data_IF_502214500140
#
_entry.id   IF_502214500140
#
_cell.length_a   1.000
_cell.length_b   1.000
_cell.length_c   1.000
_cell.angle_alpha   90.00
_cell.angle_beta   90.00
_cell.angle_gamma   90.00
#
_symmetry.space_group_name_H-M   'P 1'
#
loop_
_entity.id
_entity.type
_entity.pdbx_description
1 polymer ?
#
# COMPACT_ATOMS: atom_id res chain seq x y z
N UNK A 1 43.83 27.41 4.80
CA UNK A 1 42.63 27.86 5.38
C UNK A 1 41.48 27.02 4.45
N UNK A 2 40.79 26.63 3.86
CA UNK A 2 40.19 25.94 2.60
C UNK A 2 38.91 27.20 2.13
N UNK A 3 38.87 27.34 1.14
CA UNK A 3 37.72 28.42 0.82
C UNK A 3 35.63 28.24 1.64
N UNK A 4 35.66 27.10 2.28
CA UNK A 4 34.55 27.06 3.13
C UNK A 4 34.78 27.72 4.18
N UNK A 5 35.87 27.81 4.78
CA UNK A 5 36.12 28.61 6.04
C UNK A 5 36.14 30.37 5.69
N UNK A 6 36.31 30.20 4.24
CA UNK A 6 35.76 32.12 4.15
C UNK A 6 34.63 32.77 3.96
N UNK A 7 34.02 31.78 3.41
CA UNK A 7 32.43 31.56 3.47
C UNK A 7 31.81 32.16 4.49
N UNK A 8 32.12 31.46 5.46
CA UNK A 8 31.31 31.33 6.80
C UNK A 8 30.79 29.90 7.18
N UNK A 9 30.82 29.24 6.01
CA UNK A 9 30.56 27.39 6.26
C UNK A 9 31.02 26.79 7.22
N UNK A 10 30.41 26.75 8.12
CA UNK A 10 30.62 25.62 9.44
C UNK A 10 30.66 24.30 9.06
N UNK A 11 31.25 23.21 8.71
CA UNK A 11 31.09 21.92 8.50
C UNK A 11 30.71 21.64 9.72
N UNK A 12 29.17 20.78 9.82
CA UNK A 12 28.36 20.60 11.13
C UNK A 12 29.77 19.07 11.65
N UNK A 13 30.84 19.09 12.95
CA UNK A 13 31.82 18.44 13.27
C UNK A 13 30.53 17.00 13.24
N UNK A 14 31.40 15.88 12.94
CA UNK A 14 30.75 14.08 13.33
C UNK A 14 30.20 14.34 14.48
N UNK A 15 29.32 14.05 14.84
CA UNK A 15 29.18 13.27 16.55
C UNK A 15 27.96 14.16 16.93
N UNK A 16 27.43 15.02 16.01
CA UNK A 16 25.90 16.39 16.90
C UNK A 16 24.73 15.69 16.62
N UNK A 17 24.14 14.81 17.88
CA UNK A 17 22.47 14.65 18.19
C UNK A 17 22.06 14.83 16.95
N UNK A 18 21.22 14.77 16.84
CA UNK A 18 20.08 15.19 15.43
C UNK A 18 19.50 16.49 15.78
N UNK A 19 19.53 16.85 14.56
CA UNK A 19 19.17 18.72 14.58
C UNK A 19 17.66 18.74 14.78
N UNK A 20 17.33 18.48 16.08
CA UNK A 20 15.62 18.84 16.02
C UNK A 20 15.42 20.20 15.11
N UNK A 21 14.23 20.03 15.12
CA UNK A 21 13.48 21.79 14.51
C UNK A 21 13.84 22.07 13.52
N UNK A 22 14.46 20.57 12.46
CA UNK A 22 14.24 21.17 11.00
C UNK A 22 12.90 21.30 9.89
N UNK A 23 11.67 21.35 10.85
CA UNK A 23 10.90 20.91 10.09
C UNK A 23 10.71 20.40 8.87
N UNK A 24 11.46 19.52 8.45
CA UNK A 24 11.81 18.58 7.52
C UNK A 24 11.32 17.15 7.87
N UNK A 25 9.49 17.17 6.74
CA UNK A 25 9.49 14.83 7.35
C UNK A 25 10.09 14.34 6.19
N UNK A 26 10.31 13.10 6.25
CA UNK A 26 10.47 11.66 5.18
C UNK A 26 9.27 11.18 5.02
N UNK A 27 9.28 11.03 3.58
CA UNK A 27 7.95 10.17 3.37
C UNK A 27 8.47 8.97 2.18
N UNK A 28 8.81 8.41 3.12
CA UNK A 28 9.05 6.85 2.10
C UNK A 28 8.32 6.00 1.40
N UNK A 29 8.19 6.23 0.35
CA UNK A 29 7.37 5.40 -0.33
C UNK A 29 7.85 4.21 -1.16
N UNK A 30 7.28 3.20 -2.01
CA UNK A 30 7.67 2.74 -3.12
C UNK A 30 7.77 3.00 -4.53
N UNK A 31 7.24 2.37 -5.60
CA UNK A 31 7.96 3.25 -7.08
C UNK A 31 6.31 4.55 -7.14
N UNK A 32 6.82 5.45 -7.83
CA UNK A 32 5.99 6.24 -8.16
C UNK A 32 4.55 6.21 -9.33
N UNK A 33 4.76 5.01 -9.96
CA UNK A 33 4.08 4.65 -10.69
C UNK A 33 2.48 4.18 -10.08
N UNK A 34 2.26 3.50 -9.32
CA UNK A 34 1.34 2.63 -8.26
C UNK A 34 0.63 4.52 -7.78
N UNK A 35 -0.69 4.61 -8.78
CA UNK A 35 -1.28 5.84 -8.75
C UNK A 35 -1.77 6.23 -7.14
N UNK A 36 -2.07 5.16 -6.25
CA UNK A 36 -2.75 4.94 -5.25
C UNK A 36 -1.43 5.58 -3.95
N UNK A 37 0.02 5.45 -4.60
CA UNK A 37 1.23 6.25 -3.86
C UNK A 37 1.46 7.51 -3.85
N UNK A 38 1.05 8.07 -5.08
CA UNK A 38 0.86 9.35 -5.73
C UNK A 38 -0.15 10.28 -5.52
N UNK A 39 -1.27 9.68 -4.80
CA UNK A 39 -2.27 10.12 -3.92
C UNK A 39 -2.02 10.39 -2.60
N UNK A 40 -1.65 9.53 -2.40
CA UNK A 40 -1.63 8.91 -0.56
C UNK A 40 -0.56 10.19 -0.29
N UNK A 41 0.81 10.11 -1.52
CA UNK A 41 1.97 11.50 -0.90
C UNK A 41 1.20 12.86 -1.18
N UNK A 42 0.09 12.86 -1.85
CA UNK A 42 -0.58 14.31 -2.04
C UNK A 42 -1.30 14.64 -0.82
N UNK A 43 -1.74 14.20 -0.15
CA UNK A 43 -2.65 14.08 1.14
C UNK A 43 -1.58 14.34 1.84
N UNK A 44 -0.45 13.45 1.97
CA UNK A 44 0.64 13.89 3.36
C UNK A 44 0.91 15.18 3.18
N UNK A 45 1.77 15.21 1.80
CA UNK A 45 2.04 16.79 1.78
C UNK A 45 1.46 18.06 2.21
N UNK A 46 0.01 17.99 1.85
CA UNK A 46 -1.01 18.73 2.22
C UNK A 46 -1.22 18.78 3.96
N UNK A 47 -1.30 17.52 4.45
CA UNK A 47 -1.42 17.87 5.70
C UNK A 47 -0.23 18.13 6.35
N UNK A 48 1.14 18.13 5.80
CA UNK A 48 2.54 18.06 6.68
C UNK A 48 2.54 19.71 6.20
N UNK A 49 2.02 20.03 5.13
CA UNK A 49 2.16 21.88 4.99
C UNK A 49 1.36 22.35 5.47
N UNK A 50 0.24 22.00 5.87
CA UNK A 50 -0.65 22.89 7.03
C UNK A 50 0.20 23.21 8.47
N UNK A 51 0.67 21.50 8.97
CA UNK A 51 1.49 21.51 10.27
C UNK A 51 2.65 22.40 9.94
N UNK A 52 2.97 23.22 8.72
CA UNK A 52 4.29 23.92 8.68
C UNK A 52 5.41 23.15 8.83
N UNK A 53 5.38 21.72 7.70
CA UNK A 53 6.13 20.45 7.74
C UNK A 53 6.24 20.79 6.29
N UNK A 54 8.03 20.38 5.29
CA UNK A 54 8.22 20.17 4.19
C UNK A 54 8.42 18.89 3.89
N UNK A 55 8.03 18.13 2.69
CA UNK A 55 8.23 16.58 2.65
C UNK A 55 9.60 16.45 1.99
N UNK A 56 10.17 15.44 2.54
CA UNK A 56 11.60 15.23 1.74
C UNK A 56 11.44 13.66 1.23
N UNK A 57 10.82 13.42 0.26
CA UNK A 57 10.83 12.32 -0.92
C UNK A 57 11.54 11.06 -0.70
N UNK A 58 11.26 10.29 -0.07
CA UNK A 58 12.60 8.97 -0.26
C UNK A 58 11.97 7.89 -1.01
N UNK A 59 12.85 7.11 -2.12
CA UNK A 59 11.93 6.15 -2.78
C UNK A 59 12.69 4.42 -2.10
N UNK A 60 11.85 3.84 -1.68
CA UNK A 60 12.51 2.84 -1.38
C UNK A 60 12.78 1.95 -2.09
N UNK A 61 13.87 1.00 -2.19
CA UNK A 61 14.42 0.24 -3.22
C UNK A 61 13.74 -0.86 -3.57
N UNK A 62 12.80 -1.16 -1.93
CA UNK A 62 12.38 -2.60 -1.58
C UNK A 62 13.52 -4.06 -1.46
N UNK A 63 14.44 -3.78 -2.15
CA UNK A 63 15.52 -5.03 -2.95
C UNK A 63 17.18 -4.72 -2.00
N UNK A 64 17.46 -4.16 -1.99
CA UNK A 64 19.05 -3.45 -1.17
C UNK A 64 19.23 -2.98 0.25
N UNK A 65 19.59 -3.81 1.56
CA UNK A 65 19.96 -3.49 2.83
C UNK A 65 21.12 -2.27 2.76
N UNK A 66 21.98 -1.89 1.74
CA UNK A 66 22.80 -0.95 1.48
C UNK A 66 22.67 -0.31 0.99
N UNK A 67 21.52 -0.14 0.10
CA UNK A 67 21.01 1.53 -0.24
C UNK A 67 20.20 2.32 0.92
N UNK A 68 20.27 1.06 1.87
CA UNK A 68 19.20 1.82 3.19
C UNK A 68 19.84 2.39 3.78
N UNK A 69 20.93 1.94 3.85
CA UNK A 69 22.04 2.84 4.93
C UNK A 69 22.70 4.07 3.77
N UNK A 70 22.35 4.42 2.84
CA UNK A 70 22.75 5.30 1.95
C UNK A 70 21.64 6.70 2.44
N UNK A 71 20.32 6.23 3.15
CA UNK A 71 19.60 7.22 3.33
C UNK A 71 20.07 7.70 4.92
N UNK A 72 20.86 7.57 5.38
CA UNK A 72 21.04 7.23 6.47
C UNK A 72 21.62 8.89 7.32
N UNK A 73 22.70 9.22 6.19
CA UNK A 73 23.27 10.33 7.12
C UNK A 73 21.89 11.36 6.88
N UNK A 74 21.22 11.47 5.41
CA UNK A 74 19.83 12.26 5.69
C UNK A 74 19.00 12.49 7.02
N UNK A 75 18.43 11.15 7.21
CA UNK A 75 17.31 10.78 7.97
C UNK A 75 18.16 11.16 9.84
N UNK A 76 18.98 11.12 10.14
CA UNK A 76 20.04 11.45 11.30
C UNK A 76 20.07 12.86 10.78
N UNK A 77 20.55 13.42 10.09
CA UNK A 77 20.80 14.78 10.34
C UNK A 77 20.42 15.69 9.70
N UNK A 78 19.00 15.70 9.14
CA UNK A 78 18.26 16.71 8.54
C UNK A 78 16.40 16.29 8.90
N UNK A 79 16.54 14.99 8.91
CA UNK A 79 14.16 14.93 8.97
C UNK A 79 14.21 14.91 10.84
N UNK A 80 13.18 15.73 10.89
CA UNK A 80 12.74 15.88 12.30
C UNK A 80 11.96 14.20 12.89
N UNK A 81 11.39 13.79 11.04
CA UNK A 81 10.48 12.39 11.33
C UNK A 81 10.25 11.60 10.12
N UNK A 82 9.46 10.31 9.97
CA UNK A 82 9.41 9.43 9.26
C UNK A 82 7.78 8.87 8.44
N UNK A 83 7.28 9.10 7.74
CA UNK A 83 6.17 8.41 7.34
C UNK A 83 6.60 7.56 6.22
N UNK A 84 6.40 5.97 6.78
CA UNK A 84 6.50 4.86 5.82
C UNK A 84 5.47 4.56 5.19
N UNK A 85 4.90 4.83 3.92
CA UNK A 85 3.72 4.05 2.86
C UNK A 85 4.56 2.53 2.22
N UNK A 86 5.67 2.37 2.54
CA UNK A 86 6.14 0.90 1.83
C UNK A 86 6.89 -0.02 3.19
N UNK A 87 6.87 -1.19 3.31
CA UNK A 87 7.61 -1.98 3.60
C UNK A 87 7.18 -3.39 3.66
N UNK A 88 8.39 -4.45 3.73
CA UNK A 88 7.85 -5.40 4.02
C UNK A 88 7.77 -5.66 5.50
N UNK A 89 7.59 -7.23 5.79
CA UNK A 89 7.07 -7.20 6.85
C UNK A 89 8.09 -7.66 8.15
N UNK A 90 9.37 -8.01 7.35
CA UNK A 90 10.94 -7.79 7.80
C UNK A 90 11.40 -6.73 7.73
N UNK A 91 11.13 -5.78 7.37
CA UNK A 91 11.97 -4.46 6.45
C UNK A 91 13.11 -4.16 7.61
N UNK A 92 14.02 -4.50 7.12
CA UNK A 92 15.68 -4.12 7.61
C UNK A 92 15.88 -2.42 8.33
N UNK A 93 15.38 -2.07 7.44
CA UNK A 93 15.64 -0.40 7.50
C UNK A 93 14.88 0.45 9.02
N UNK A 94 13.08 -0.44 9.15
CA UNK A 94 12.29 0.15 10.01
C UNK A 94 13.19 -0.68 11.34
N UNK A 95 13.55 -1.82 11.68
CA UNK A 95 13.78 -2.67 12.49
C UNK A 95 14.71 -1.30 13.11
N UNK A 96 16.27 -0.91 11.92
CA UNK A 96 17.14 -0.13 12.54
C UNK A 96 16.99 1.39 12.70
N UNK A 97 16.21 1.81 12.01
CA UNK A 97 15.51 3.38 12.86
C UNK A 97 14.30 3.17 13.91
N UNK A 98 14.14 1.85 14.51
CA UNK A 98 13.12 1.98 15.31
C UNK A 98 14.56 2.28 17.00
N UNK A 99 15.30 0.98 16.10
CA UNK A 99 16.50 0.99 17.37
C UNK A 99 17.66 2.35 17.71
N UNK A 100 17.34 2.98 16.67
CA UNK A 100 17.96 4.39 16.91
C UNK A 100 16.64 5.38 17.64
N UNK A 101 15.57 5.21 17.71
CA UNK A 101 14.29 5.84 18.37
C UNK A 101 14.58 7.29 17.56
N UNK A 102 14.03 7.01 16.15
CA UNK A 102 13.59 7.85 15.14
C UNK A 102 12.46 7.98 15.03
N UNK A 103 11.89 9.11 15.59
CA UNK A 103 10.16 8.95 15.28
C UNK A 103 9.83 8.59 13.81
N UNK A 104 8.96 7.55 13.74
CA UNK A 104 8.64 7.14 12.53
C UNK A 104 6.70 6.71 13.09
N UNK A 105 6.00 6.68 11.49
CA UNK A 105 4.63 6.07 11.61
C UNK A 105 4.54 5.24 10.28
N UNK A 106 3.70 4.02 10.33
CA UNK A 106 3.53 2.97 8.84
C UNK A 106 2.43 3.72 8.79
N UNK A 107 1.89 4.14 7.52
CA UNK A 107 0.99 4.18 6.92
C UNK A 107 0.51 2.78 5.57
N UNK A 108 -0.56 2.77 5.43
CA UNK A 108 -0.94 1.57 4.56
C UNK A 108 -0.64 0.12 5.02
N UNK A 109 0.48 -0.02 5.34
CA UNK A 109 1.19 -1.51 6.23
C UNK A 109 1.63 -1.42 7.20
N UNK A 110 2.32 -2.96 7.71
CA UNK A 110 2.45 -2.92 9.09
C UNK A 110 3.61 -3.86 8.83
N UNK A 111 4.90 -3.82 10.00
CA UNK A 111 5.89 -4.15 10.16
C UNK A 111 5.57 -5.63 11.18
N UNK A 112 6.08 -6.48 11.09
CA UNK A 112 6.24 -7.71 11.84
C UNK A 112 6.82 -6.85 13.26
N UNK A 113 7.12 -5.81 14.14
CA UNK A 113 7.67 -5.50 14.71
C UNK A 113 7.05 -4.44 15.89
N UNK A 114 6.95 -5.13 16.92
CA UNK A 114 6.29 -4.29 18.30
C UNK A 114 6.84 -2.60 18.62
N UNK A 115 5.93 -1.93 18.62
CA UNK A 115 6.00 -0.29 19.14
C UNK A 115 6.48 0.43 18.03
N UNK A 116 5.95 0.40 16.87
CA UNK A 116 5.56 1.95 16.00
C UNK A 116 4.45 1.96 15.64
N UNK A 117 3.77 3.10 15.75
CA UNK A 117 2.39 3.50 15.37
C UNK A 117 2.61 3.33 13.78
N UNK A 118 0.81 2.83 13.57
CA UNK A 118 0.27 2.25 12.50
C UNK A 118 -0.57 2.63 11.92
N UNK A 119 -1.36 3.50 11.04
CA UNK A 119 -2.38 3.82 10.26
C UNK A 119 -2.82 2.89 9.00
N UNK A 120 -3.55 2.37 9.33
CA UNK A 120 -4.26 1.37 8.07
C UNK A 120 -5.42 0.94 7.84
N UNK A 121 -6.34 0.33 7.20
CA UNK A 121 -7.19 -0.53 6.76
C UNK A 121 -7.25 -1.93 7.56
N UNK A 122 -8.12 -1.99 8.06
CA UNK A 122 -8.68 -3.29 7.61
C UNK A 122 -8.59 -4.72 6.39
N UNK A 123 -7.21 -4.84 5.88
CA UNK A 123 -6.77 -5.66 4.84
C UNK A 123 -7.68 -7.22 4.97
N UNK A 124 -8.04 -7.72 6.62
CA UNK A 124 -7.94 -8.63 6.20
C UNK A 124 -9.68 -8.79 5.81
N UNK A 125 -10.55 -8.02 6.36
CA UNK A 125 -12.18 -7.46 6.23
C UNK A 125 -11.95 -6.75 4.55
N UNK A 126 -11.16 -6.26 4.27
CA UNK A 126 -11.63 -5.67 2.48
C UNK A 126 -11.03 -6.92 1.78
N UNK A 127 -10.19 -8.06 2.57
CA UNK A 127 -10.19 -9.64 1.05
C UNK A 127 -11.71 -9.78 1.81
N UNK A 128 -11.96 -10.40 2.69
CA UNK A 128 -13.82 -10.64 2.81
C UNK A 128 -14.17 -10.02 1.82
N UNK A 129 -14.44 -8.59 2.20
CA UNK A 129 -15.89 -7.86 1.47
C UNK A 129 -15.79 -8.37 -0.49
N UNK A 130 -14.36 -8.16 -0.66
CA UNK A 130 -14.10 -8.48 -1.90
C UNK A 130 -14.65 -9.95 -2.90
N UNK A 131 -14.01 -10.99 -1.54
CA UNK A 131 -14.23 -12.50 -2.54
C UNK A 131 -15.75 -12.63 -2.03
N UNK A 132 -16.74 -12.19 -0.64
CA UNK A 132 -17.78 -12.19 -0.45
C UNK A 132 -18.46 -11.72 -1.57
N UNK A 133 -18.13 -10.00 -2.68
CA UNK A 133 -18.92 -9.85 -3.09
C UNK A 133 -18.95 -11.07 -4.46
N UNK A 134 -18.14 -11.24 -5.31
CA UNK A 134 -17.96 -12.02 -6.46
C UNK A 134 -18.78 -13.19 -5.76
N UNK A 135 -18.80 -14.07 -4.44
CA UNK A 135 -19.39 -15.20 -4.35
C UNK A 135 -21.26 -14.79 -4.69
N UNK A 136 -21.68 -13.55 -3.91
CA UNK A 136 -22.90 -13.44 -3.64
C UNK A 136 -23.32 -13.11 -5.52
N UNK A 137 -22.66 -12.86 -6.72
CA UNK A 137 -22.90 -12.54 -7.71
C UNK A 137 -23.07 -13.94 -8.35
N UNK A 138 -22.17 -15.01 -7.65
CA UNK A 138 -22.69 -16.63 -8.33
C UNK A 138 -21.31 -17.05 -8.72
N UNK A 139 -20.14 -15.98 -8.53
CA UNK A 139 -18.94 -17.20 -8.80
C UNK A 139 -18.31 -17.99 -8.16
N UNK A 140 -17.66 -19.40 -8.61
CA UNK A 140 -17.30 -19.98 -7.55
C UNK A 140 -16.10 -20.37 -8.29
N UNK A 141 -15.43 -20.30 -9.67
CA UNK A 141 -14.15 -20.39 -9.95
C UNK A 141 -13.69 -18.99 -10.06
N UNK A 142 -13.07 -18.33 -8.57
CA UNK A 142 -11.89 -17.20 -8.37
C UNK A 142 -10.83 -17.06 -8.02
N UNK A 143 -10.43 -16.43 -8.74
CA UNK A 143 -8.44 -16.15 -8.87
C UNK A 143 -8.39 -14.60 -8.01
N UNK A 144 -7.13 -15.18 -7.62
CA UNK A 144 -6.70 -14.13 -6.49
C UNK A 144 -5.36 -13.65 -7.10
N UNK A 145 -5.04 -12.39 -7.57
CA UNK A 145 -4.36 -11.67 -8.54
C UNK A 145 -3.42 -10.62 -7.35
N UNK A 146 -2.18 -10.96 -6.76
CA UNK A 146 -1.92 -10.37 -5.12
C UNK A 146 -0.33 -8.97 -5.65
N UNK A 147 -0.53 -8.52 -4.84
CA UNK A 147 1.19 -7.78 -4.65
C UNK A 147 2.19 -8.83 -4.00
N UNK A 148 3.31 -8.28 -3.77
CA UNK A 148 4.12 -9.32 -3.19
C UNK A 148 3.42 -10.01 -1.57
N UNK A 149 3.98 -11.45 -1.60
CA UNK A 149 3.61 -11.98 -0.34
C UNK A 149 4.05 -11.38 0.63
N UNK A 150 5.33 -11.07 0.99
CA UNK A 150 6.11 -10.74 2.08
C UNK A 150 5.62 -9.19 1.98
N UNK A 151 4.35 -8.79 1.57
CA UNK A 151 3.57 -7.38 2.80
C UNK A 151 2.71 -7.81 3.35
N UNK A 152 2.48 -6.73 4.26
CA UNK A 152 0.99 -7.43 5.28
C UNK A 152 -0.36 -6.94 4.31
N UNK A 153 -0.34 -5.64 3.55
CA UNK A 153 -1.49 -5.81 2.67
C UNK A 153 -2.05 -6.77 1.84
N UNK A 154 -1.10 -7.61 1.03
CA UNK A 154 -1.36 -8.50 0.44
C UNK A 154 -1.49 -9.88 0.98
N UNK A 155 -1.30 -10.10 2.18
CA UNK A 155 -0.91 -11.21 2.40
C UNK A 155 -2.37 -11.01 3.37
N UNK A 156 -2.74 -10.38 3.96
CA UNK A 156 -3.63 -10.12 5.06
C UNK A 156 -5.25 -10.10 4.41
N UNK A 157 -5.27 -9.04 2.78
CA UNK A 157 -5.77 -9.47 1.81
C UNK A 157 -6.17 -10.83 1.71
N UNK A 158 -5.18 -11.98 1.26
CA UNK A 158 -5.71 -12.89 0.77
C UNK A 158 -6.19 -14.23 1.80
N UNK A 159 -5.45 -13.76 3.05
CA UNK A 159 -6.31 -14.33 4.64
C UNK A 159 -8.04 -14.28 4.38
N UNK A 160 -8.17 -12.95 4.54
CA UNK A 160 -9.64 -12.78 4.75
C UNK A 160 -10.25 -13.44 3.56
N UNK A 161 -9.90 -13.15 1.79
CA UNK A 161 -10.56 -13.87 0.90
C UNK A 161 -10.94 -15.43 1.11
N UNK A 162 -9.82 -15.87 1.03
CA UNK A 162 -9.59 -17.40 1.21
C UNK A 162 -10.08 -18.15 2.49
N UNK A 163 -10.69 -17.35 3.84
CA UNK A 163 -11.27 -17.39 4.74
C UNK A 163 -12.87 -17.49 4.61
N UNK A 164 -12.85 -16.41 3.72
CA UNK A 164 -14.50 -16.09 3.21
C UNK A 164 -14.83 -17.29 2.58
N UNK A 165 -13.82 -17.66 1.52
CA UNK A 165 -14.36 -18.66 0.20
C UNK A 165 -14.33 -19.96 0.96
N UNK A 166 -13.19 -20.24 2.21
CA UNK A 166 -13.87 -21.68 2.72
C UNK A 166 -14.79 -21.26 3.67
N UNK A 167 -15.66 -20.64 4.20
CA UNK A 167 -16.50 -20.79 5.08
C UNK A 167 -18.36 -20.58 3.94
N UNK A 168 -18.11 -20.57 2.92
CA UNK A 168 -18.71 -19.99 1.58
C UNK A 168 -18.86 -21.74 0.76
N UNK A 169 -17.93 -22.27 1.38
CA UNK A 169 -18.12 -23.81 1.10
C UNK A 169 -17.50 -23.95 -0.67
N UNK A 170 -16.38 -23.30 -1.08
CA UNK A 170 -15.08 -23.16 -2.03
C UNK A 170 -14.52 -23.77 -1.02
N UNK A 171 -13.77 -24.64 -2.25
CA UNK A 171 -12.24 -25.41 -2.12
C UNK A 171 -11.20 -24.55 -2.67
N UNK A 172 -10.84 -23.97 -1.41
CA UNK A 172 -9.96 -23.27 -1.35
C UNK A 172 -8.75 -23.63 -2.49
N UNK A 173 -8.53 -25.07 -2.86
CA UNK A 173 -7.44 -25.52 -3.51
C UNK A 173 -7.70 -25.42 -4.72
N UNK A 174 -8.87 -25.10 -5.08
CA UNK A 174 -9.06 -24.56 -6.85
C UNK A 174 -9.02 -22.88 -6.86
N UNK A 175 -9.16 -22.38 -5.76
CA UNK A 175 -8.17 -21.15 -6.13
C UNK A 175 -7.35 -20.50 -6.52
N UNK A 176 -7.30 -19.94 -7.59
CA UNK A 176 -6.07 -19.70 -8.13
C UNK A 176 -5.42 -18.40 -7.52
N UNK A 177 -4.61 -18.23 -7.36
CA UNK A 177 -3.65 -17.64 -6.24
C UNK A 177 -2.05 -17.52 -6.95
N UNK A 178 -2.44 -15.93 -6.98
CA UNK A 178 -0.78 -15.31 -7.88
C UNK A 178 -0.37 -14.32 -7.35
N UNK A 179 1.05 -14.27 -6.78
CA UNK A 179 1.60 -13.10 -5.99
C UNK A 179 2.71 -12.56 -7.70
N UNK A 180 3.10 -11.08 -7.35
CA UNK A 180 3.94 -10.11 -8.27
C UNK A 180 4.05 -9.19 -7.52
N UNK A 181 4.25 -8.19 -8.58
CA UNK A 181 4.97 -6.51 -7.98
C UNK A 181 3.36 -5.85 -8.53
N UNK A 182 3.36 -4.61 -8.01
CA UNK A 182 2.28 -3.90 -7.68
C UNK A 182 1.89 -3.20 -9.03
N UNK A 183 2.06 -3.94 -10.71
CA UNK A 183 2.13 -3.27 -12.18
C UNK A 183 0.83 -3.99 -13.14
N UNK A 184 0.88 -2.99 -13.72
CA UNK A 184 -0.45 -3.39 -14.81
C UNK A 184 0.52 -4.52 -15.22
N UNK A 185 1.53 -4.98 -15.69
CA UNK A 185 2.15 -5.33 -16.68
C UNK A 185 2.06 -7.22 -15.48
N UNK A 186 2.10 -7.09 -14.76
CA UNK A 186 1.84 -8.28 -13.75
C UNK A 186 0.38 -8.80 -13.43
N UNK A 187 -0.64 -7.60 -13.51
CA UNK A 187 -1.88 -8.36 -13.78
C UNK A 187 -2.32 -8.84 -14.76
N UNK A 188 -1.77 -8.16 -15.36
CA UNK A 188 -1.83 -8.66 -17.42
C UNK A 188 -1.67 -10.34 -17.89
N UNK A 189 0.10 -10.11 -17.51
CA UNK A 189 0.60 -11.41 -17.23
C UNK A 189 -0.08 -12.90 -16.67
N UNK A 190 -0.34 -12.53 -15.52
CA UNK A 190 -0.93 -13.77 -14.67
C UNK A 190 -2.42 -13.75 -14.79
N UNK A 191 -3.32 -12.68 -15.55
CA UNK A 191 -4.60 -12.58 -15.37
C UNK A 191 -4.55 -13.59 -17.19
N UNK A 192 -3.91 -13.48 -18.01
CA UNK A 192 -3.76 -14.53 -19.29
C UNK A 192 -4.20 -15.45 -18.91
N UNK A 193 -3.13 -16.59 -17.77
CA UNK A 193 -2.60 -17.49 -17.13
C UNK A 193 -3.98 -18.13 -16.51
N UNK A 194 -5.20 -17.10 -16.53
CA UNK A 194 -6.18 -17.44 -15.38
C UNK A 194 -7.61 -17.64 -16.43
N UNK A 195 -7.37 -16.75 -17.18
CA UNK A 195 -8.90 -16.82 -17.99
C UNK A 195 -8.92 -17.49 -19.39
N UNK A 196 -8.04 -18.10 -19.50
CA UNK A 196 -7.58 -18.84 -20.34
C UNK A 196 -7.77 -20.60 -20.26
N UNK A 197 -8.65 -21.58 -21.42
CA UNK A 197 -8.82 -22.81 -20.97
C UNK A 197 -9.86 -23.02 -20.25
N UNK A 198 -10.32 -24.40 -19.94
CA UNK A 198 -11.62 -25.31 -19.56
C UNK A 198 -11.66 -24.83 -17.99
N UNK A 199 -10.87 -24.38 -17.43
CA UNK A 199 -10.83 -23.85 -16.25
C UNK A 199 -10.62 -23.07 -15.60
N UNK A 200 -11.09 -22.01 -16.84
CA UNK A 200 -10.93 -20.43 -16.71
C UNK A 200 -12.03 -19.99 -15.37
N UNK A 201 -11.44 -18.72 -14.86
CA UNK A 201 -11.69 -18.35 -13.72
C UNK A 201 -12.87 -17.05 -14.42
N UNK A 202 -13.77 -16.88 -13.63
CA UNK A 202 -15.28 -16.20 -13.66
C UNK A 202 -15.03 -15.09 -13.31
N UNK A 203 -14.40 -14.91 -11.62
CA UNK A 203 -14.41 -13.51 -11.30
C UNK A 203 -12.51 -13.54 -10.70
N UNK A 204 -12.32 -12.20 -10.93
CA UNK A 204 -11.03 -11.89 -10.14
C UNK A 204 -10.45 -10.85 -8.84
N UNK A 205 -9.79 -11.20 -8.22
CA UNK A 205 -9.91 -10.25 -6.63
C UNK A 205 -8.35 -9.72 -7.16
N UNK A 206 -8.14 -8.53 -7.81
CA UNK A 206 -7.45 -8.29 -7.72
C UNK A 206 -6.46 -7.11 -6.70
N UNK A 207 -5.07 -7.36 -6.08
CA UNK A 207 -4.69 -7.10 -5.16
C UNK A 207 -4.78 -5.67 -5.08
N UNK A 208 -4.81 -4.51 -6.08
CA UNK A 208 -4.95 -3.25 -6.25
C UNK A 208 -5.38 -2.52 -7.19
N UNK A 209 -6.10 -1.47 -7.94
CA UNK A 209 -6.97 -0.98 -9.25
C UNK A 209 -5.66 -0.87 -9.93
N UNK A 210 -4.03 -1.05 -9.80
CA UNK A 210 -2.90 -0.87 -11.03
C UNK A 210 -3.10 -2.71 -11.79
N UNK A 211 -3.23 -3.26 -10.28
CA UNK A 211 -3.10 -4.70 -11.44
C UNK A 211 -4.39 -5.51 -11.95
N UNK A 212 -5.75 -4.70 -11.45
CA UNK A 212 -7.05 -4.80 -11.97
C UNK A 212 -6.91 -4.09 -13.25
N UNK A 213 -6.35 -2.95 -13.50
CA UNK A 213 -6.45 -2.72 -15.07
C UNK A 213 -5.45 -3.61 -16.00
N UNK A 214 -4.49 -4.28 -15.26
CA UNK A 214 -4.04 -5.03 -16.32
C UNK A 214 -4.69 -6.41 -16.47
N UNK A 215 -5.60 -6.57 -15.71
CA UNK A 215 -6.56 -7.84 -15.89
C UNK A 215 -7.75 -7.21 -16.65
N UNK A 216 -7.94 -6.18 -16.55
CA UNK A 216 -9.00 -5.74 -18.11
C UNK A 216 -8.57 -5.23 -19.02
N UNK A 217 -6.96 -4.91 -19.03
CA UNK A 217 -6.71 -5.26 -20.45
C UNK A 217 -6.30 -6.73 -20.83
N UNK A 218 -6.21 -7.51 -20.17
CA UNK A 218 -6.14 -9.27 -20.55
C UNK A 218 -7.37 -9.79 -20.85
N UNK A 219 -8.74 -9.62 -20.13
CA UNK A 219 -10.06 -9.57 -20.82
C UNK A 219 -10.33 -9.03 -21.67
N UNK A 220 -10.21 -7.82 -22.65
CA UNK A 220 -10.24 -7.02 -23.61
C UNK A 220 -9.24 -7.86 -24.66
N UNK A 221 -7.76 -8.36 -24.53
CA UNK A 221 -7.29 -8.96 -25.34
C UNK A 221 -7.78 -10.26 -25.78
N UNK A 222 -8.50 -10.65 -24.83
CA UNK A 222 -9.31 -12.31 -24.80
C UNK A 222 -10.53 -11.78 -25.62
N UNK A 223 -11.17 -11.00 -25.93
CA UNK A 223 -12.78 -10.33 -26.42
C UNK A 223 -13.22 -11.28 -25.16
N UNK A 224 -12.85 -10.87 -23.76
CA UNK A 224 -13.98 -11.11 -22.63
C UNK A 224 -14.53 -10.45 -22.31
N UNK A 225 -16.17 -10.17 -22.35
CA UNK A 225 -17.00 -9.36 -21.82
C UNK A 225 -17.08 -9.03 -20.19
N UNK A 226 -16.59 -8.33 -19.68
CA UNK A 226 -16.72 -7.67 -18.50
C UNK A 226 -18.13 -6.96 -18.77
N UNK A 227 -18.66 -7.37 -17.55
CA UNK A 227 -18.81 -8.26 -16.53
C UNK A 227 -19.33 -9.76 -16.60
N UNK A 228 -19.54 -9.81 -18.05
CA UNK A 228 -20.64 -10.55 -18.63
C UNK A 228 -20.06 -11.83 -18.25
N UNK A 229 -18.60 -12.28 -18.63
CA UNK A 229 -17.30 -13.44 -18.88
C UNK A 229 -16.76 -13.55 -17.81
N UNK A 230 -16.41 -11.99 -17.04
CA UNK A 230 -15.68 -12.05 -16.48
C UNK A 230 -15.92 -10.73 -15.18
N UNK A 231 -16.06 -11.41 -14.19
CA UNK A 231 -16.05 -10.17 -13.04
C UNK A 231 -14.46 -9.52 -12.03
N UNK A 232 -14.27 -8.42 -12.02
CA UNK A 232 -12.85 -7.78 -11.58
C UNK A 232 -13.19 -6.94 -10.52
N UNK A 233 -12.61 -7.33 -9.49
CA UNK A 233 -12.56 -6.61 -8.21
C UNK A 233 -11.16 -5.68 -7.80
N UNK A 234 -11.00 -4.63 -7.56
CA UNK A 234 -9.86 -4.33 -6.95
C UNK A 234 -10.01 -3.59 -6.01
N UNK A 235 -8.93 -2.90 -5.20
CA UNK A 235 -8.87 -2.27 -4.23
C UNK A 235 -7.98 -0.80 -4.52
N UNK A 236 -7.90 0.59 -3.35
CA UNK A 236 -7.77 1.62 -3.47
C UNK A 236 -8.67 2.75 -4.04
N UNK A 237 -9.66 2.44 -4.94
CA UNK A 237 -10.30 2.87 -5.62
C UNK A 237 -9.58 4.60 -6.24
N UNK A 238 -8.47 4.51 -7.21
CA UNK A 238 -8.05 5.84 -7.56
C UNK A 238 -9.04 5.85 -8.70
N UNK A 239 -8.65 7.45 -9.15
CA UNK A 239 -9.55 8.58 -9.68
C UNK A 239 -9.59 7.97 -10.69
N UNK A 240 -8.98 7.25 -11.76
CA UNK A 240 -9.04 6.00 -13.08
C UNK A 240 -9.78 5.32 -12.82
N UNK A 241 -9.57 4.00 -11.44
CA UNK A 241 -11.14 3.27 -11.34
C UNK A 241 -12.29 3.96 -11.47
N UNK A 242 -12.50 5.14 -10.70
CA UNK A 242 -13.85 5.68 -11.28
C UNK A 242 -13.92 6.37 -12.68
N UNK A 243 -13.27 6.69 -13.50
CA UNK A 243 -13.67 6.95 -14.63
C UNK A 243 -14.91 5.85 -15.43
N UNK A 244 -15.79 6.77 -16.27
CA UNK A 244 -16.96 6.10 -17.29
C UNK A 244 -16.02 4.86 -17.91
N UNK A 245 -15.03 4.84 -18.30
CA UNK A 245 -14.46 3.79 -19.22
C UNK A 245 -14.21 3.00 -18.68
N UNK A 246 -13.38 2.98 -17.72
CA UNK A 246 -12.91 1.81 -16.69
C UNK A 246 -14.22 1.30 -15.96
N UNK A 247 -14.54 2.01 -15.13
CA UNK A 247 -15.70 1.33 -14.41
C UNK A 247 -15.65 0.63 -13.20
N UNK A 248 -14.34 0.83 -12.42
CA UNK A 248 -13.82 -0.48 -11.79
C UNK A 248 -14.72 -0.40 -10.48
N UNK A 249 -14.89 -1.71 -9.94
CA UNK A 249 -15.22 -1.60 -8.85
C UNK A 249 -14.74 -2.43 -7.57
N UNK A 250 -14.28 -1.32 -7.04
CA UNK A 250 -13.04 -1.34 -6.12
C UNK A 250 -13.66 -1.19 -4.34
N UNK A 251 -12.70 -1.75 -2.83
CA UNK A 251 -12.38 -1.28 -2.31
C UNK A 251 -11.76 -0.01 -1.84
N UNK A 252 -12.58 0.68 -1.33
CA UNK A 252 -12.12 2.07 -1.31
C UNK A 252 -11.12 2.26 0.22
N UNK A 253 -10.19 2.72 -0.28
CA UNK A 253 -9.86 3.47 1.10
C UNK A 253 -9.36 5.07 1.62
N UNK A 254 -9.75 5.16 2.54
CA UNK A 254 -9.84 6.80 3.14
C UNK A 254 -8.81 7.27 3.39
N UNK A 255 -7.72 7.72 1.99
CA UNK A 255 -6.53 7.91 2.32
C UNK A 255 -6.55 9.28 2.50
N UNK A 256 -6.91 10.01 2.58
CA UNK A 256 -7.37 11.81 3.19
C UNK A 256 -7.35 11.24 4.67
N UNK A 257 -8.11 10.25 5.13
CA UNK A 257 -8.39 10.37 6.74
C UNK A 257 -6.68 9.58 7.18
N UNK A 258 -6.33 8.78 6.11
CA UNK A 258 -5.14 8.16 6.31
C UNK A 258 -4.27 8.81 6.65
N UNK A 259 -3.62 9.88 5.82
CA UNK A 259 -2.97 10.89 5.60
C UNK A 259 -2.94 11.47 6.98
N UNK A 260 -3.42 12.57 7.14
CA UNK A 260 -3.94 13.41 8.43
C UNK A 260 -3.70 12.41 9.86
N UNK A 261 -4.29 11.29 9.96
CA UNK A 261 -4.09 10.69 10.70
C UNK A 261 -2.54 10.10 11.19
N UNK A 262 -1.74 9.82 10.15
CA UNK A 262 -0.69 9.76 10.20
C UNK A 262 0.51 10.59 10.47
N UNK A 263 0.31 12.05 9.26
CA UNK A 263 0.89 13.39 10.20
C UNK A 263 0.65 13.40 11.64
N UNK A 264 -0.74 13.85 12.20
CA UNK A 264 -0.87 13.50 13.81
C UNK A 264 -0.46 12.79 14.63
N UNK A 265 -0.07 11.46 14.12
CA UNK A 265 0.84 10.52 15.00
C UNK A 265 1.95 11.06 15.06
N UNK A 266 2.75 11.22 14.00
CA UNK A 266 4.21 11.24 13.58
C UNK A 266 4.35 12.83 14.47
N UNK A 267 3.59 14.23 14.45
CA UNK A 267 3.71 15.18 15.26
C UNK A 267 3.65 14.88 16.53
N UNK A 268 2.56 13.72 16.83
CA UNK A 268 2.83 13.51 18.77
C UNK A 268 4.35 12.87 19.04
N UNK A 269 4.80 11.98 18.32
CA UNK A 269 6.11 11.47 18.29
C UNK A 269 7.43 12.44 18.24
N UNK A 270 6.75 13.20 17.52
CA UNK A 270 8.18 14.42 17.97
C UNK A 270 8.28 15.02 18.94
N UNK A 271 7.25 15.49 19.89
CA UNK A 271 7.35 16.59 20.92
C UNK A 271 8.16 15.70 22.04
N UNK A 272 9.17 16.44 22.79
CA UNK A 272 9.61 16.08 23.94
C UNK A 272 8.59 15.71 25.10
N UNK A 273 9.46 14.22 25.11
CA UNK A 273 8.89 13.35 26.54
C UNK A 273 8.04 12.52 25.64
N UNK A 274 7.95 12.07 24.61
CA UNK A 274 6.69 11.40 24.05
C UNK A 274 7.40 10.19 23.59
N UNK A 275 8.92 9.74 23.95
CA UNK A 275 9.28 8.80 23.77
C UNK A 275 8.91 7.12 24.04
N UNK A 276 8.62 7.63 25.26
CA UNK A 276 7.69 6.06 26.25
C UNK A 276 6.34 6.32 25.65
N UNK A 277 5.37 6.95 25.06
CA UNK A 277 4.26 6.65 24.40
C UNK A 277 3.76 5.40 24.38
N UNK A 278 3.33 4.22 24.69
CA UNK A 278 2.31 3.24 23.53
C UNK A 278 2.43 3.41 22.32
N UNK A 279 2.79 2.63 21.21
CA UNK A 279 2.35 2.56 19.86
C UNK A 279 0.91 2.57 19.67
N UNK A 280 0.56 3.12 18.63
CA UNK A 280 -1.08 3.00 18.57
C UNK A 280 -1.14 2.17 16.88
N UNK A 281 -2.32 1.41 16.64
CA UNK A 281 -2.49 1.43 15.48
C UNK A 281 -4.10 1.63 15.45
N UNK A 282 -3.98 2.64 14.30
CA UNK A 282 -5.19 3.16 13.93
C UNK A 282 -5.82 2.48 12.55
N UNK A 283 -7.19 1.69 12.83
CA UNK A 283 -7.73 1.27 11.63
C UNK A 283 -9.05 1.76 11.14
N UNK A 284 -9.12 2.59 9.59
CA UNK A 284 -9.66 2.95 9.09
C UNK A 284 -10.74 2.53 8.39
N UNK A 285 -11.98 3.18 7.97
CA UNK A 285 -13.02 1.74 7.68
C UNK A 285 -12.61 1.59 6.22
N UNK A 286 -13.63 0.78 5.58
CA UNK A 286 -13.56 0.79 4.24
C UNK A 286 -14.65 0.69 3.32
N UNK A 287 -14.81 0.70 2.24
CA UNK A 287 -16.21 0.96 1.48
C UNK A 287 -15.52 0.00 0.16
N UNK A 288 -16.63 -0.74 0.12
CA UNK A 288 -17.17 -1.26 -1.47
C UNK A 288 -17.58 -0.55 -2.21
N UNK A 289 -17.17 -0.19 -3.87
CA UNK A 289 -17.35 1.02 -4.58
C UNK A 289 -18.42 0.13 -5.78
N UNK A 290 -19.13 -0.16 -5.72
CA UNK A 290 -19.84 -1.16 -7.05
C UNK A 290 -19.73 -0.15 -8.32
N UNK A 291 -19.28 -0.76 -9.28
CA UNK A 291 -19.55 -0.40 -10.75
C UNK A 291 -19.63 -1.16 -11.80
N UNK A 292 -19.14 -0.90 -12.89
CA UNK A 292 -19.27 -1.64 -14.60
C UNK A 292 -18.48 -2.98 -14.14
N UNK A 293 -17.49 -3.21 -13.72
CA UNK A 293 -16.60 -4.53 -13.80
C UNK A 293 -16.66 -5.18 -12.83
N UNK A 294 -18.07 -5.42 -12.36
CA UNK A 294 -18.51 -6.74 -11.68
C UNK A 294 -20.18 -7.21 -11.66
N UNK A 295 -20.43 -8.16 -11.71
CA UNK A 295 -22.22 -8.62 -12.70
C UNK A 295 -22.53 -9.84 -12.44
N UNK A 296 -23.85 -10.23 -12.07
CA UNK A 296 -24.15 -11.79 -12.18
C UNK A 296 -23.54 -12.74 -13.04
N UNK A 297 -22.29 -14.20 -12.41
CA UNK A 297 -22.20 -15.06 -13.37
C UNK A 297 -23.17 -15.68 -13.95
N UNK A 298 -22.90 -15.55 -15.56
CA UNK A 298 -23.25 -16.15 -16.42
C UNK A 298 -22.51 -17.61 -16.47
N UNK A 299 -23.33 -18.63 -16.54
CA UNK A 299 -23.19 -19.86 -16.53
C UNK A 299 -22.66 -20.70 -15.22
N UNK A 300 -23.28 -20.71 -14.05
CA UNK A 300 -23.05 -21.77 -13.08
C UNK A 300 -23.59 -22.88 -12.92
#
# INVERSE_FOLDING_TARGET
MTAAARAGYRIPSQGRGRVAGTKMIGVVVGALHNSFMTLLLQHLHNALHVAGYQVVLLIDPMTDAEQVLAFRPLIEGYLDGLIFATATLDSPMVIELRRRNIPMVMVVRYVDIVGVDIVEIDNVQAGIEAARHLHELGHRRIGLIMGPANTSTSRDRVAGAMGWLQQAGIDTQQVRLEWGDYTSDMGYSKAMAMIEGRDAVTGIVAGNDTIALGVLEAARRCRLDVPGQLSVIGFDDIPLAGSPIIGLTSIRQPVEAMARTAVRRLLDRIKPGTAAMPASRDVLPIELIRRQTTGPCQGA
#
